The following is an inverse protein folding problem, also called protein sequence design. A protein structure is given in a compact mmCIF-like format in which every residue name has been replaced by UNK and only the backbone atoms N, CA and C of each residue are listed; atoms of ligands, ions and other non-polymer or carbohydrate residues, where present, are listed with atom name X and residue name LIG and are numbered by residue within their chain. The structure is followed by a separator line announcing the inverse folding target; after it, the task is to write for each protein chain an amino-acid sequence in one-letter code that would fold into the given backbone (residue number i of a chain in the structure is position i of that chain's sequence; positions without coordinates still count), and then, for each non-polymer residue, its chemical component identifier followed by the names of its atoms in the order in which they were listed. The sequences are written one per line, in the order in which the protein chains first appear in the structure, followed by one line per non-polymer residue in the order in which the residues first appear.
data_IF_031528396749
#
_entry.id   IF_031528396749
#
_cell.length_a   1.000
_cell.length_b   1.000
_cell.length_c   1.000
_cell.angle_alpha   90.00
_cell.angle_beta   90.00
_cell.angle_gamma   90.00
#
_symmetry.space_group_name_H-M   'P 1'
#
loop_
_entity.id
_entity.type
_entity.pdbx_description
1 polymer ?
#
# COMPACT_ATOMS: atom_id res chain seq x y z
N UNK A 1 7.82 -1.12 -12.92
CA UNK A 1 6.57 -1.23 -12.86
C UNK A 1 6.35 -1.13 -10.89
N UNK A 2 4.77 -0.93 -10.47
CA UNK A 2 4.62 -0.60 -9.39
C UNK A 2 3.40 -1.81 -9.26
N UNK A 3 3.22 -2.59 -8.17
CA UNK A 3 1.99 -3.82 -8.42
C UNK A 3 1.42 -3.10 -6.82
N UNK A 4 -0.06 -2.94 -7.37
CA UNK A 4 -0.70 -2.87 -6.37
C UNK A 4 -1.67 -3.87 -6.07
N UNK A 5 -2.42 -4.23 -4.98
CA UNK A 5 -3.34 -4.99 -4.50
C UNK A 5 -4.14 -4.63 -3.45
N UNK A 6 -5.40 -4.56 -3.63
CA UNK A 6 -5.88 -4.19 -2.28
C UNK A 6 -6.72 -5.45 -1.57
N UNK A 7 -6.68 -5.43 -0.10
CA UNK A 7 -7.33 -6.36 0.61
C UNK A 7 -8.44 -5.90 1.73
N UNK A 8 -9.19 -6.99 1.92
CA UNK A 8 -10.03 -6.31 3.13
C UNK A 8 -9.77 -6.80 4.34
N UNK A 9 -8.85 -7.51 4.88
CA UNK A 9 -8.40 -8.05 5.52
C UNK A 9 -6.83 -8.32 6.16
N UNK A 10 -6.82 -8.38 7.17
CA UNK A 10 -4.90 -7.81 7.59
C UNK A 10 -4.53 -9.10 7.59
N UNK A 11 -5.37 -10.39 8.01
CA UNK A 11 -4.42 -11.58 7.94
C UNK A 11 -3.60 -12.44 6.56
N UNK A 12 -5.12 -11.66 5.56
CA UNK A 12 -4.63 -12.06 3.86
C UNK A 12 -3.34 -10.79 3.29
N UNK A 13 -2.78 -9.88 4.25
CA UNK A 13 -2.09 -9.01 3.51
C UNK A 13 -0.61 -9.32 4.07
N UNK A 14 -0.57 -10.05 5.39
CA UNK A 14 -0.19 -10.12 6.04
C UNK A 14 0.89 -11.32 5.26
N UNK A 15 -0.40 -12.39 5.46
CA UNK A 15 0.41 -13.90 4.77
C UNK A 15 1.06 -13.48 3.14
N UNK A 16 0.72 -12.59 2.16
CA UNK A 16 1.03 -12.08 1.01
C UNK A 16 2.22 -11.35 1.55
N UNK A 17 2.26 -10.28 2.03
CA UNK A 17 3.91 -9.78 2.49
C UNK A 17 4.73 -10.98 3.06
N UNK A 18 4.35 -12.08 3.99
CA UNK A 18 5.31 -12.53 4.41
C UNK A 18 5.62 -13.78 2.94
N UNK A 19 4.52 -13.72 1.96
CA UNK A 19 5.72 -14.31 0.92
C UNK A 19 6.60 -14.14 -0.15
N UNK A 20 5.84 -12.77 -0.28
CA UNK A 20 6.95 -11.76 -0.72
C UNK A 20 8.15 -11.65 -0.23
N UNK A 21 8.47 -11.28 0.96
CA UNK A 21 9.70 -11.70 1.78
C UNK A 21 10.22 -12.81 1.76
N UNK A 22 9.74 -14.15 1.30
CA UNK A 22 9.91 -15.14 1.32
C UNK A 22 10.56 -15.35 -0.09
N UNK A 23 10.19 -14.63 -1.13
CA UNK A 23 10.48 -14.72 -2.37
C UNK A 23 11.85 -13.40 -2.84
N UNK A 24 12.12 -12.90 -1.60
CA UNK A 24 13.34 -12.14 -1.82
C UNK A 24 12.86 -10.74 -2.23
N UNK A 25 11.51 -10.08 -2.06
CA UNK A 25 11.36 -8.86 -2.12
C UNK A 25 11.66 -8.04 -1.30
N UNK A 26 12.25 -7.06 -0.86
CA UNK A 26 12.60 -5.86 -0.07
C UNK A 26 11.60 -5.47 0.78
N UNK A 27 11.82 -5.44 2.19
CA UNK A 27 11.24 -4.79 2.77
C UNK A 27 10.82 -2.99 2.46
N UNK A 28 12.22 -2.39 1.93
CA UNK A 28 12.44 -1.14 1.19
C UNK A 28 11.21 -1.18 0.23
N UNK A 29 10.73 -2.30 -0.36
CA UNK A 29 10.02 -2.16 -1.78
C UNK A 29 8.79 -2.31 -1.10
N UNK A 30 8.32 -2.83 0.16
CA UNK A 30 7.14 -3.23 0.62
C UNK A 30 5.92 -1.98 1.68
N UNK A 31 5.07 -1.72 0.82
CA UNK A 31 4.47 -0.71 1.62
C UNK A 31 2.54 -0.62 1.35
N UNK A 32 2.62 -0.43 2.58
CA UNK A 32 1.30 -0.44 3.52
C UNK A 32 0.56 0.75 3.48
N UNK A 33 -0.86 0.44 3.39
CA UNK A 33 -1.55 1.85 3.41
C UNK A 33 -3.09 1.10 4.00
N UNK A 34 -3.60 1.62 5.24
CA UNK A 34 -4.76 1.31 5.21
C UNK A 34 -6.08 3.29 5.46
N UNK A 35 -7.03 2.67 5.66
CA UNK A 35 -7.92 4.23 5.95
C UNK A 35 -7.53 5.20 7.30
N UNK A 36 -7.18 4.27 8.09
CA UNK A 36 -6.67 4.98 9.54
C UNK A 36 -4.87 4.76 9.83
N UNK A 37 -4.06 5.87 9.98
CA UNK A 37 -3.17 5.47 10.36
C UNK A 37 -2.22 4.83 11.52
N UNK A 38 -3.51 4.67 12.55
CA UNK A 38 -3.13 3.75 13.19
C UNK A 38 -3.13 2.18 13.15
N UNK A 39 -3.91 2.09 12.07
CA UNK A 39 -4.29 0.81 11.49
C UNK A 39 -3.20 0.23 10.21
N UNK A 40 -2.57 1.23 9.71
CA UNK A 40 -1.45 1.07 8.86
C UNK A 40 -0.15 1.12 9.32
N UNK A 41 0.38 2.04 10.98
CA UNK A 41 1.21 1.91 11.50
C UNK A 41 1.34 -0.23 12.38
N UNK A 42 0.13 -0.29 12.85
CA UNK A 42 -0.09 -1.88 12.88
C UNK A 42 0.54 -3.08 12.57
N UNK A 43 0.18 -2.52 11.43
CA UNK A 43 0.68 -3.67 9.96
C UNK A 43 1.58 -3.64 9.22
N UNK A 44 2.14 -2.50 9.39
CA UNK A 44 3.74 -2.45 8.81
C UNK A 44 4.45 -2.90 10.63
N UNK A 45 4.28 -2.95 11.30
CA UNK A 45 4.91 -3.40 12.27
C UNK A 45 4.89 -4.69 12.55
N UNK A 46 3.46 -5.48 12.31
CA UNK A 46 3.76 -6.38 12.23
C UNK A 46 4.34 -7.56 10.65
N UNK A 47 3.86 -6.80 10.21
CA UNK A 47 4.70 -7.52 8.45
C UNK A 47 6.08 -7.38 8.20
N UNK A 48 6.53 -6.01 9.21
CA UNK A 48 7.76 -5.45 8.83
C UNK A 48 7.86 -4.84 7.52
N UNK A 49 6.88 -4.13 6.77
CA UNK A 49 6.65 -3.04 5.66
C UNK A 49 6.54 -1.75 5.99
N UNK A 50 7.22 -1.16 5.43
CA UNK A 50 6.95 0.03 5.45
C UNK A 50 5.92 0.74 5.35
N UNK A 51 5.70 2.06 5.90
CA UNK A 51 4.27 3.01 5.95
C UNK A 51 4.66 4.00 4.75
N UNK A 52 3.16 4.51 3.51
CA UNK A 52 3.16 5.50 3.33
C UNK A 52 2.70 6.53 4.58
N UNK A 53 3.45 6.97 5.24
CA UNK A 53 2.60 8.44 5.99
C UNK A 53 2.52 9.29 5.62
N UNK A 54 1.70 9.60 5.59
CA UNK A 54 1.06 11.28 5.19
C UNK A 54 1.21 11.87 6.25
N UNK A 55 0.95 13.55 5.58
CA UNK A 55 0.79 14.56 7.08
C UNK A 55 -0.38 14.36 7.34
N UNK A 56 -0.05 14.52 9.31
CA UNK A 56 -1.41 14.50 9.98
C UNK A 56 -2.00 15.71 9.92
N UNK A 57 -1.17 16.51 9.98
CA UNK A 57 -1.99 18.20 10.04
C UNK A 57 -2.82 18.74 9.39
N UNK A 58 -2.56 17.71 7.82
CA UNK A 58 -3.83 18.41 6.77
C UNK A 58 -4.98 17.83 6.97
N UNK A 59 -5.73 18.70 6.17
CA UNK A 59 -6.97 18.17 6.21
C UNK A 59 -7.17 16.94 4.99
N UNK A 60 -8.52 16.06 5.13
CA UNK A 60 -8.41 14.89 4.55
C UNK A 60 -8.26 14.85 3.21
N UNK A 61 -8.98 16.19 2.75
CA UNK A 61 -8.42 16.30 1.14
C UNK A 61 -7.02 16.59 0.43
N UNK A 62 -6.13 17.13 1.32
CA UNK A 62 -5.00 17.31 1.47
C UNK A 62 -4.20 15.86 1.32
N UNK A 63 -4.50 15.28 2.38
CA UNK A 63 -4.04 13.62 2.61
C UNK A 63 -4.48 12.76 1.42
N UNK A 64 -5.92 12.85 0.20
CA UNK A 64 -6.01 12.66 -0.61
C UNK A 64 -5.06 12.52 -1.80
N UNK A 65 -4.78 14.30 -1.63
CA UNK A 65 -3.71 14.56 -2.77
C UNK A 65 -2.34 14.21 -2.54
N UNK A 66 -1.64 14.44 -1.22
CA UNK A 66 -0.68 13.66 -0.90
C UNK A 66 -0.49 12.33 -1.19
N UNK A 67 -1.59 11.29 -1.35
CA UNK A 67 -1.45 9.83 -1.87
C UNK A 67 -1.15 9.69 -2.64
N UNK A 68 -2.13 10.78 -3.61
CA UNK A 68 -2.21 10.57 -5.29
C UNK A 68 -0.57 11.15 -5.56
N UNK A 69 -0.07 11.75 -5.29
CA UNK A 69 1.13 12.06 -5.69
C UNK A 69 2.10 11.40 -5.17
N UNK A 70 2.24 10.45 -4.67
CA UNK A 70 2.62 9.79 -3.73
C UNK A 70 2.81 7.90 -4.45
N UNK A 71 1.83 7.96 -5.53
CA UNK A 71 1.49 7.07 -5.97
C UNK A 71 1.59 7.19 -7.58
N UNK A 72 1.87 8.54 -8.02
CA UNK A 72 2.52 8.97 -9.16
C UNK A 72 3.25 9.16 -8.85
N UNK A 73 4.80 9.17 -7.57
CA UNK A 73 5.89 8.89 -7.99
C UNK A 73 6.04 7.28 -8.05
N UNK A 74 5.41 6.54 -7.54
CA UNK A 74 5.65 5.28 -7.88
C UNK A 74 5.29 4.67 -8.66
N UNK A 75 4.84 5.70 -9.86
CA UNK A 75 4.59 4.91 -11.20
C UNK A 75 3.03 4.88 -11.55
N UNK A 76 2.31 4.85 -10.70
CA UNK A 76 0.52 4.84 -10.83
C UNK A 76 -0.03 5.77 -11.63
N UNK A 77 -0.61 5.89 -12.74
CA UNK A 77 -1.72 6.46 -13.11
C UNK A 77 -1.89 7.25 -12.18
N UNK A 78 -2.80 8.81 -12.39
CA UNK A 78 -3.66 9.44 -11.71
C UNK A 78 -5.11 8.94 -11.39
N UNK A 79 -5.73 8.11 -12.78
CA UNK A 79 -6.92 7.24 -12.13
C UNK A 79 -6.53 6.17 -11.44
N UNK A 80 -5.76 5.72 -11.92
CA UNK A 80 -5.23 4.28 -10.39
C UNK A 80 -5.11 4.97 -9.06
N UNK A 81 -4.12 6.03 -8.97
CA UNK A 81 -4.74 6.56 -7.82
C UNK A 81 -5.77 7.26 -7.35
N UNK A 82 -6.85 7.67 -8.02
CA UNK A 82 -8.01 8.25 -7.48
C UNK A 82 -8.92 6.68 -7.25
N UNK A 83 -8.42 5.67 -8.10
CA UNK A 83 -9.33 4.57 -7.55
C UNK A 83 -8.59 3.83 -6.45
N UNK A 84 -7.63 4.01 -6.19
CA UNK A 84 -6.78 3.66 -4.80
C UNK A 84 -7.24 4.62 -3.43
N UNK A 85 -7.33 5.55 -3.79
CA UNK A 85 -8.11 6.69 -2.29
C UNK A 85 -9.65 6.02 -2.53
N UNK A 86 -10.42 6.02 -3.21
CA UNK A 86 -11.32 5.06 -3.70
C UNK A 86 -12.02 4.10 -2.82
N UNK A 87 -10.79 3.29 -3.01
CA UNK A 87 -11.06 2.21 -2.05
C UNK A 87 -9.93 2.04 -0.79
N UNK A 88 -9.48 2.58 0.14
CA UNK A 88 -8.94 3.55 1.30
C UNK A 88 -10.36 3.88 1.94
N UNK A 89 -11.26 4.51 1.00
CA UNK A 89 -12.50 5.62 2.13
C UNK A 89 -13.38 4.27 2.25
N UNK A 90 -13.33 3.23 1.90
CA UNK A 90 -14.40 1.79 1.48
C UNK A 90 -13.55 0.98 2.86
N UNK A 91 -12.14 1.31 3.81
CA UNK A 91 -11.91 0.48 4.19
C UNK A 91 -11.21 -0.89 4.09
N UNK A 92 -10.82 -0.49 2.86
CA UNK A 92 -9.41 -1.28 2.42
C UNK A 92 -8.64 -0.85 2.44
N UNK A 93 -7.49 -2.18 2.30
CA UNK A 93 -6.14 -1.62 2.86
C UNK A 93 -5.01 -2.21 1.26
N UNK A 94 -4.33 -1.53 0.95
CA UNK A 94 -3.42 -1.30 -0.36
C UNK A 94 -2.43 -1.78 0.31
N UNK A 95 -1.67 -2.64 -0.78
CA UNK A 95 -0.07 -3.24 -0.88
C UNK A 95 0.41 -2.68 -1.35
N UNK A 96 1.19 -1.78 -1.47
CA UNK A 96 2.02 -1.33 -2.68
C UNK A 96 3.65 -1.85 -3.00
N UNK A 97 3.99 -2.47 -3.53
CA UNK A 97 5.04 -2.73 -4.22
C UNK A 97 5.78 -1.99 -5.79
N UNK A 98 7.15 -1.52 -5.14
CA UNK A 98 7.76 -1.04 -6.01
C UNK A 98 8.80 -2.06 -6.73
N UNK A 99 8.89 -1.95 -7.90
CA UNK A 99 10.12 -2.96 -8.53
C UNK A 99 9.74 -3.77 -9.98
N UNK A 100 10.89 -4.19 -10.54
CA UNK A 100 10.75 -4.83 -11.74
C UNK A 100 10.17 -6.27 -11.68
N UNK A 101 9.56 -6.55 -10.70
CA UNK A 101 8.77 -8.20 -10.62
C UNK A 101 7.37 -8.36 -10.66
N UNK A 102 6.75 -8.96 -11.71
CA UNK A 102 5.70 -9.80 -11.81
C UNK A 102 5.19 -10.22 -11.01
N UNK A 103 4.36 -9.87 -9.94
CA UNK A 103 3.81 -10.06 -8.33
C UNK A 103 2.56 -10.63 -8.65
N UNK A 104 1.93 -10.79 -9.64
CA UNK A 104 0.56 -11.30 -9.75
C UNK A 104 0.50 -12.82 -10.00
N UNK A 105 1.49 -13.86 -10.44
CA UNK A 105 1.70 -14.70 -9.98
C UNK A 105 1.75 -15.35 -8.88
N UNK A 106 2.60 -14.70 -8.14
CA UNK A 106 3.06 -14.81 -6.45
C UNK A 106 1.79 -14.46 -5.65
N UNK A 107 0.90 -13.37 -6.34
CA UNK A 107 -0.13 -12.97 -5.39
C UNK A 107 -1.10 -13.45 -5.71
N UNK A 108 -1.80 -14.40 -6.95
CA UNK A 108 -2.61 -15.52 -7.06
C UNK A 108 -3.58 -15.54 -6.16
#
# INVERSE_FOLDING_TARGET
MTFIKDYKNDQNLEHDIQKLLKNGVSQDDIYVLAHDDNHTQELAHRTRANTLQLAQDEGFDQKGDELRSKLEEAGVTEEGAEQYEAMLDQGKILLIVRGERDLDDLLQ
#
